data_IF_623138817618
#
_entry.id   IF_623138817618
#
_cell.length_a   1.000
_cell.length_b   1.000
_cell.length_c   1.000
_cell.angle_alpha   90.00
_cell.angle_beta   90.00
_cell.angle_gamma   90.00
#
_symmetry.space_group_name_H-M   'P 1'
#
loop_
_entity.id
_entity.type
_entity.pdbx_description
1 polymer ?
#
# COMPACT_ATOMS: atom_id res chain seq x y z
N UNK A 1 -9.09 -36.87 -34.12
CA UNK A 1 -7.89 -35.52 -34.43
C UNK A 1 -8.62 -34.08 -34.80
N UNK A 2 -9.51 -33.42 -34.84
CA UNK A 2 -10.15 -32.39 -34.65
C UNK A 2 -10.62 -32.23 -33.42
N UNK A 3 -11.43 -32.60 -32.78
CA UNK A 3 -12.34 -32.73 -31.19
C UNK A 3 -10.70 -32.76 -30.55
N UNK A 4 -9.82 -33.13 -30.62
CA UNK A 4 -8.27 -33.33 -29.39
C UNK A 4 -7.31 -31.86 -29.81
N UNK A 5 -7.84 -31.52 -31.03
CA UNK A 5 -7.32 -29.76 -31.21
C UNK A 5 -7.61 -28.82 -30.71
N UNK A 6 -9.36 -29.16 -31.06
CA UNK A 6 -10.04 -27.83 -30.21
C UNK A 6 -10.04 -27.70 -29.14
N UNK A 7 -9.76 -29.24 -27.93
CA UNK A 7 -9.97 -29.22 -26.66
C UNK A 7 -8.78 -28.52 -26.58
N UNK A 8 -7.47 -28.60 -27.17
CA UNK A 8 -5.97 -28.49 -26.61
C UNK A 8 -6.18 -26.88 -26.58
N UNK A 9 -6.89 -26.14 -28.06
CA UNK A 9 -6.76 -24.82 -28.28
C UNK A 9 -8.07 -23.85 -26.72
N UNK A 10 -9.02 -24.83 -26.73
CA UNK A 10 -9.62 -23.96 -26.07
C UNK A 10 -9.15 -23.94 -24.11
N UNK A 11 -8.59 -25.22 -23.93
CA UNK A 11 -7.35 -24.90 -22.74
C UNK A 11 -6.19 -23.99 -22.86
N UNK A 12 -5.88 -24.02 -23.95
CA UNK A 12 -4.74 -22.53 -23.92
C UNK A 12 -5.28 -21.44 -23.89
N UNK A 13 -6.69 -21.28 -24.25
CA UNK A 13 -7.52 -19.64 -24.50
C UNK A 13 -8.04 -19.60 -23.00
N UNK A 14 -8.29 -20.36 -22.50
CA UNK A 14 -9.01 -20.35 -21.08
C UNK A 14 -7.29 -19.84 -19.82
N UNK A 15 -6.27 -20.58 -20.54
CA UNK A 15 -5.06 -19.78 -19.30
C UNK A 15 -4.54 -18.99 -19.62
N UNK A 16 -4.44 -18.58 -21.06
CA UNK A 16 -4.13 -17.22 -21.27
C UNK A 16 -5.05 -16.41 -20.57
N UNK A 17 -6.31 -16.24 -20.33
CA UNK A 17 -7.72 -15.53 -19.98
C UNK A 17 -7.21 -15.71 -18.47
N UNK A 18 -7.19 -16.61 -18.35
CA UNK A 18 -7.15 -16.75 -16.94
C UNK A 18 -5.62 -15.53 -16.33
N UNK A 19 -4.18 -16.13 -16.87
CA UNK A 19 -3.32 -15.01 -16.68
C UNK A 19 -3.26 -13.52 -16.57
N UNK A 20 -4.08 -12.97 -17.87
CA UNK A 20 -4.38 -11.41 -17.79
C UNK A 20 -5.24 -11.37 -17.28
N UNK A 21 -6.15 -12.25 -16.74
CA UNK A 21 -6.96 -11.64 -15.38
C UNK A 21 -6.10 -11.65 -13.80
N UNK A 22 -5.43 -12.36 -13.52
CA UNK A 22 -4.18 -12.29 -12.47
C UNK A 22 -3.51 -10.84 -12.35
N UNK A 23 -3.18 -10.81 -13.88
CA UNK A 23 -2.26 -9.12 -13.84
C UNK A 23 -3.11 -8.01 -14.17
N UNK A 24 -4.54 -7.89 -14.05
CA UNK A 24 -5.25 -7.22 -14.22
C UNK A 24 -5.53 -7.13 -12.56
N UNK A 25 -5.72 -8.30 -11.69
CA UNK A 25 -6.15 -8.47 -10.50
C UNK A 25 -4.81 -7.80 -10.03
N UNK A 26 -3.69 -7.81 -10.19
CA UNK A 26 -2.88 -7.28 -9.24
C UNK A 26 -2.29 -6.17 -9.44
N UNK A 27 -2.53 -5.48 -10.99
CA UNK A 27 -2.58 -4.39 -11.19
C UNK A 27 -3.50 -3.60 -10.45
N UNK A 28 -4.75 -3.98 -10.52
CA UNK A 28 -5.92 -3.01 -9.37
C UNK A 28 -5.68 -3.04 -8.07
N UNK A 29 -4.81 -4.26 -7.22
CA UNK A 29 -5.10 -4.59 -6.14
C UNK A 29 -3.45 -3.82 -5.62
N UNK A 30 -2.29 -3.30 -6.58
CA UNK A 30 -1.71 -2.41 -6.37
C UNK A 30 -1.97 -0.92 -6.34
N UNK A 31 -3.17 -0.80 -7.15
CA UNK A 31 -3.91 0.33 -7.19
C UNK A 31 -4.49 1.09 -5.92
N UNK A 32 -5.23 0.38 -5.36
CA UNK A 32 -6.00 0.25 -4.24
C UNK A 32 -5.61 0.20 -3.15
N UNK A 33 -4.20 -0.42 -2.46
CA UNK A 33 -3.16 -0.62 -2.07
C UNK A 33 -2.14 0.89 -1.70
N UNK A 34 -2.13 1.60 -2.42
CA UNK A 34 -1.47 2.98 -3.09
C UNK A 34 -2.35 3.83 -2.16
N UNK A 35 -3.59 3.58 -2.33
CA UNK A 35 -4.43 4.66 -2.58
C UNK A 35 -5.07 4.17 -0.93
N UNK A 36 -4.85 3.53 -0.26
CA UNK A 36 -5.49 3.05 0.67
C UNK A 36 -4.67 3.20 1.92
N UNK A 37 -2.91 3.22 1.33
CA UNK A 37 -1.37 3.66 1.97
C UNK A 37 -1.74 4.98 2.18
N UNK A 38 -2.44 5.72 1.18
CA UNK A 38 -2.64 7.48 1.24
C UNK A 38 -3.47 8.00 2.29
N UNK A 39 -4.49 7.34 2.30
CA UNK A 39 -5.40 7.12 3.89
C UNK A 39 -4.77 7.26 5.06
N UNK A 40 -4.06 5.93 5.11
CA UNK A 40 -3.55 5.69 6.62
C UNK A 40 -2.49 4.53 6.39
N UNK A 41 -1.29 5.32 6.78
CA UNK A 41 -0.05 4.70 6.50
C UNK A 41 -0.43 3.11 7.07
N UNK A 42 0.57 2.35 6.14
CA UNK A 42 0.56 0.76 6.86
C UNK A 42 -0.75 -0.14 6.27
N UNK A 43 -1.93 0.64 6.04
CA UNK A 43 -2.85 -0.18 5.52
C UNK A 43 -2.85 -1.19 4.08
N UNK A 44 -2.55 0.11 3.03
CA UNK A 44 -1.89 -0.64 1.66
C UNK A 44 -1.00 -1.81 2.00
N UNK A 45 -0.04 -2.12 2.81
CA UNK A 45 0.88 -3.02 3.19
C UNK A 45 -0.24 -4.66 3.27
N UNK A 46 -1.65 -4.28 4.18
CA UNK A 46 -2.16 -5.48 4.27
C UNK A 46 -3.02 -5.51 2.88
N UNK A 47 -3.32 -4.86 2.26
CA UNK A 47 -4.34 -4.89 1.08
C UNK A 47 -3.28 -5.18 0.03
N UNK A 48 -1.93 -5.09 -0.01
CA UNK A 48 -1.17 -5.77 -1.22
C UNK A 48 -0.67 -7.17 -0.69
N UNK A 49 -0.38 -7.48 0.51
CA UNK A 49 -0.08 -9.01 1.05
C UNK A 49 1.04 -9.24 0.98
N UNK A 50 2.08 -8.35 0.89
CA UNK A 50 3.62 -8.44 0.54
C UNK A 50 4.55 -7.78 1.51
N UNK A 51 4.12 -7.43 2.73
CA UNK A 51 5.19 -6.83 3.87
C UNK A 51 4.43 -6.74 4.98
N UNK A 52 3.29 -7.53 5.53
CA UNK A 52 2.91 -7.36 7.22
C UNK A 52 3.54 -6.61 8.01
N UNK A 53 4.88 -7.08 8.35
CA UNK A 53 5.91 -6.06 9.46
C UNK A 53 5.96 -4.80 8.90
N UNK A 54 6.37 -4.28 7.93
CA UNK A 54 6.65 -3.05 7.16
C UNK A 54 5.36 -2.36 7.13
N UNK A 55 3.93 -3.07 6.94
CA UNK A 55 2.69 -2.02 7.43
C UNK A 55 2.82 -1.66 8.87
N UNK A 56 2.89 -2.72 9.27
CA UNK A 56 2.81 -2.70 10.86
C UNK A 56 3.84 -1.59 11.79
N UNK A 57 4.84 -1.54 11.17
CA UNK A 57 5.88 -0.41 11.70
C UNK A 57 5.26 0.79 11.29
N UNK A 58 4.98 0.59 9.76
CA UNK A 58 4.85 2.19 9.32
C UNK A 58 3.32 3.04 9.89
N UNK A 59 2.35 2.33 10.38
CA UNK A 59 0.92 2.44 10.96
C UNK A 59 1.32 2.43 12.48
N UNK A 60 2.64 2.08 13.05
CA UNK A 60 3.04 2.39 14.56
C UNK A 60 3.21 3.57 14.61
N UNK A 61 4.64 3.67 14.01
CA UNK A 61 5.26 5.12 13.89
C UNK A 61 4.21 5.83 13.65
N UNK A 62 3.13 6.04 12.35
CA UNK A 62 2.31 7.37 12.33
C UNK A 62 1.41 7.39 13.29
N UNK A 63 1.04 6.42 14.09
CA UNK A 63 0.01 6.66 15.14
C UNK A 63 0.91 7.37 16.62
N UNK A 64 1.59 6.69 16.60
CA UNK A 64 2.56 6.77 18.29
C UNK A 64 3.04 8.07 17.79
N UNK A 65 3.51 8.74 16.79
CA UNK A 65 4.19 10.46 16.56
C UNK A 65 2.67 11.21 16.56
N UNK A 66 1.89 10.68 15.83
CA UNK A 66 0.24 11.67 15.96
C UNK A 66 -0.13 11.79 17.38
N UNK A 67 -0.39 11.18 18.54
CA UNK A 67 -0.14 10.66 19.53
C UNK A 67 0.63 11.69 20.48
N UNK A 68 1.69 11.67 20.33
CA UNK A 68 2.93 12.64 20.91
C UNK A 68 2.69 13.68 20.40
N UNK A 69 2.43 13.87 19.11
CA UNK A 69 2.45 15.28 18.49
C UNK A 69 1.09 16.00 19.24
N UNK A 70 0.19 15.96 19.14
CA UNK A 70 -1.20 16.34 19.41
C UNK A 70 -1.33 16.15 21.32
N UNK A 71 -0.70 15.48 21.94
CA UNK A 71 -1.06 15.51 23.23
C UNK A 71 0.21 16.00 24.08
N UNK A 72 1.55 15.80 23.34
CA UNK A 72 2.86 16.57 24.00
C UNK A 72 3.51 18.10 22.98
N UNK A 73 3.49 17.73 21.92
CA UNK A 73 4.70 18.59 21.38
C UNK A 73 3.40 20.02 20.61
N UNK A 74 2.50 19.91 20.05
CA UNK A 74 1.08 20.92 20.17
C UNK A 74 0.95 21.94 21.09
N UNK A 75 0.64 21.38 22.23
CA UNK A 75 0.41 22.18 23.48
C UNK A 75 1.57 22.87 24.17
N UNK A 76 2.68 22.54 24.16
CA UNK A 76 3.89 23.57 24.79
C UNK A 76 4.56 24.51 23.21
N UNK A 77 4.14 24.40 22.22
CA UNK A 77 4.61 24.90 21.15
C UNK A 77 3.85 26.30 20.33
N UNK A 78 4.19 27.32 20.36
CA UNK A 78 4.09 28.06 19.00
C UNK A 78 3.49 27.38 17.64
N UNK A 79 2.15 28.03 17.49
CA UNK A 79 1.52 27.45 16.00
C UNK A 79 2.62 26.72 14.90
N UNK A 80 3.48 28.02 15.16
CA UNK A 80 4.34 28.33 13.48
C UNK A 80 5.13 26.61 13.84
N UNK A 81 6.02 26.77 15.71
CA UNK A 81 6.92 25.58 15.20
C UNK A 81 5.98 24.18 15.67
N UNK A 82 4.68 24.12 15.47
CA UNK A 82 3.89 23.04 15.56
C UNK A 82 4.10 22.94 14.27
N UNK A 83 3.91 23.38 13.16
CA UNK A 83 4.07 22.70 11.99
C UNK A 83 5.35 22.07 11.61
N UNK A 84 6.63 23.10 12.00
CA UNK A 84 7.65 22.76 11.85
C UNK A 84 7.85 21.27 12.43
N UNK A 85 7.36 20.62 13.55
CA UNK A 85 6.91 19.25 14.28
C UNK A 85 6.26 18.49 13.36
N UNK A 86 5.14 18.98 12.83
CA UNK A 86 4.73 17.99 12.10
C UNK A 86 5.71 17.34 10.91
N UNK A 87 6.65 18.20 10.55
CA UNK A 87 7.60 17.57 9.00
C UNK A 87 7.60 15.84 9.38
N UNK A 88 7.83 15.13 10.48
CA UNK A 88 8.15 13.95 10.83
C UNK A 88 7.19 13.05 10.46
N UNK A 89 5.81 13.88 10.72
CA UNK A 89 4.24 12.98 10.64
C UNK A 89 4.26 12.96 9.04
N UNK A 90 4.51 13.77 8.29
CA UNK A 90 4.63 13.96 6.72
C UNK A 90 5.72 12.81 6.07
N UNK A 91 6.76 12.93 6.38
CA UNK A 91 7.82 12.06 5.99
C UNK A 91 7.49 10.54 6.20
N UNK A 92 6.63 10.19 7.35
CA UNK A 92 6.83 8.78 7.29
C UNK A 92 5.47 8.43 6.31
N UNK A 93 4.50 9.10 6.59
CA UNK A 93 3.40 8.96 5.41
C UNK A 93 3.87 9.24 4.38
N UNK A 94 5.07 9.82 3.47
CA UNK A 94 5.24 9.98 2.36
C UNK A 94 6.28 8.29 2.28
N UNK A 95 7.07 8.07 3.23
CA UNK A 95 7.92 7.33 3.11
C UNK A 95 7.29 6.02 2.57
N UNK A 96 5.96 5.04 3.46
CA UNK A 96 5.19 4.53 3.57
C UNK A 96 4.31 4.47 2.32
N UNK A 97 4.13 5.30 1.53
CA UNK A 97 3.26 5.21 0.92
C UNK A 97 4.27 4.78 -0.70
N UNK A 98 5.40 5.58 -0.80
CA UNK A 98 6.65 5.60 -1.58
C UNK A 98 7.09 3.70 -1.29
N UNK A 99 7.05 2.92 0.04
CA UNK A 99 7.53 1.45 -0.23
C UNK A 99 6.30 1.10 -0.64
N UNK A 100 4.84 0.92 -0.30
CA UNK A 100 3.92 0.22 -0.72
C UNK A 100 3.94 0.64 -2.51
N UNK A 101 4.25 1.23 -3.11
CA UNK A 101 4.61 1.72 -4.19
C UNK A 101 5.29 0.60 -5.24
N UNK A 102 6.50 0.40 -4.46
CA UNK A 102 7.70 0.13 -4.64
C UNK A 102 7.28 -1.13 -4.34
N UNK A 103 6.41 -2.00 -4.13
CA UNK A 103 6.27 -3.93 -3.32
C UNK A 103 6.54 -4.86 -4.87
N UNK A 104 6.17 -3.70 -5.88
CA UNK A 104 6.44 -4.99 -7.23
C UNK A 104 7.99 -4.72 -7.74
N UNK A 105 8.80 -4.63 -7.17
CA UNK A 105 10.16 -4.53 -7.48
C UNK A 105 10.87 -5.54 -6.46
#
# INVERSE_FOLDING_TARGET
>A
MESEELIKQIKSDLYKEVDDLKRDHLSFKKRISIISNLLIPGVGFLIYGGSYLKGFISFLLFISYNILFFTKIENNVDTSMAVIYYIPAIAIWIVSAAMVAGLDD
#
